data_IF_027326999178
#
_entry.id   IF_027326999178
#
_cell.length_a   1.000
_cell.length_b   1.000
_cell.length_c   1.000
_cell.angle_alpha   90.00
_cell.angle_beta   90.00
_cell.angle_gamma   90.00
#
_symmetry.space_group_name_H-M   'P 1'
#
loop_
_entity.id
_entity.type
_entity.pdbx_description
1 polymer ?
#
# COMPACT_ATOMS: atom_id res chain seq x y z
N UNK A 1 8.09 -11.65 -7.18
CA UNK A 1 8.19 -9.81 -7.30
C UNK A 1 7.80 -9.72 -9.11
N UNK A 2 8.54 -9.68 -10.08
CA UNK A 2 8.39 -9.88 -11.32
C UNK A 2 7.53 -11.04 -12.21
N UNK A 3 7.59 -12.24 -11.27
CA UNK A 3 8.01 -13.69 -12.23
C UNK A 3 6.37 -14.45 -11.97
N UNK A 4 5.25 -13.88 -11.08
CA UNK A 4 4.59 -14.38 -10.45
C UNK A 4 3.66 -12.99 -10.34
N UNK A 5 2.15 -13.55 -10.68
CA UNK A 5 1.13 -12.64 -10.37
C UNK A 5 -0.22 -13.23 -9.21
N UNK A 6 -0.63 -11.96 -8.36
CA UNK A 6 -1.49 -12.64 -7.26
C UNK A 6 -2.46 -11.49 -7.24
N UNK A 7 -3.40 -11.81 -7.11
CA UNK A 7 -4.74 -11.07 -6.72
C UNK A 7 -4.88 -10.38 -5.83
N UNK A 8 -4.78 -8.65 -5.93
CA UNK A 8 -4.09 -7.44 -5.09
C UNK A 8 -5.49 -7.40 -3.75
N UNK A 9 -6.47 -7.82 -3.82
CA UNK A 9 -7.18 -7.61 -3.31
C UNK A 9 -7.86 -5.90 -2.75
N UNK A 10 -7.98 -5.24 -1.53
CA UNK A 10 -8.55 -4.41 -1.03
C UNK A 10 -7.51 -3.03 -1.28
N UNK A 11 -5.89 -3.32 -1.45
CA UNK A 11 -5.04 -2.43 -2.52
C UNK A 11 -5.82 -1.55 -3.11
N UNK A 12 -6.08 -2.68 -4.49
CA UNK A 12 -6.50 -2.05 -5.92
C UNK A 12 -7.44 -0.93 -5.47
N UNK A 13 -8.43 -0.71 -4.76
CA UNK A 13 -9.42 0.62 -4.24
C UNK A 13 -9.02 1.68 -4.09
N UNK A 14 -7.71 1.70 -4.14
CA UNK A 14 -6.59 3.35 -4.13
C UNK A 14 -7.04 3.48 -5.54
N UNK A 15 -6.77 2.97 -6.62
CA UNK A 15 -6.67 3.01 -7.71
C UNK A 15 -8.15 3.29 -8.85
N UNK A 16 -9.11 2.26 -7.91
CA UNK A 16 -10.63 2.84 -8.30
C UNK A 16 -11.08 4.48 -7.54
N UNK A 17 -10.64 4.34 -6.79
CA UNK A 17 -10.94 5.62 -6.13
C UNK A 17 -10.05 6.46 -7.00
N UNK A 18 -9.10 6.60 -7.16
CA UNK A 18 -8.03 7.70 -8.67
C UNK A 18 -8.53 7.77 -9.44
N UNK A 19 -9.59 6.66 -10.33
CA UNK A 19 -10.38 6.69 -11.42
C UNK A 19 -11.83 7.46 -11.13
N UNK A 20 -12.59 7.24 -9.91
CA UNK A 20 -13.83 8.07 -9.74
C UNK A 20 -13.74 9.51 -8.92
N UNK A 21 -12.55 9.37 -8.88
CA UNK A 21 -12.07 11.67 -8.18
C UNK A 21 -12.34 12.10 -9.80
N UNK A 22 -11.19 11.48 -10.44
CA UNK A 22 -10.85 11.12 -11.70
C UNK A 22 -11.93 11.94 -12.85
N UNK A 23 -12.39 11.34 -13.06
CA UNK A 23 -13.58 11.41 -13.34
C UNK A 23 -14.57 12.00 -13.06
N UNK A 24 -14.92 12.40 -12.08
CA UNK A 24 -15.85 13.17 -11.14
C UNK A 24 -16.93 12.69 -11.00
N UNK A 25 -17.31 11.29 -10.89
CA UNK A 25 -18.39 10.57 -10.47
C UNK A 25 -18.59 10.19 -9.10
N UNK A 26 -17.77 10.30 -8.17
CA UNK A 26 -17.41 10.58 -6.62
C UNK A 26 -16.92 12.06 -6.47
N UNK A 27 -17.07 12.56 -5.35
CA UNK A 27 -16.09 13.41 -4.38
C UNK A 27 -15.82 12.95 -3.34
N UNK A 28 -14.70 13.73 -2.23
CA UNK A 28 -14.33 13.38 -0.70
C UNK A 28 -15.94 12.98 0.22
N UNK A 29 -16.97 14.23 -0.73
CA UNK A 29 -17.98 14.49 0.46
C UNK A 29 -19.29 12.66 -0.33
N UNK A 30 -18.94 12.14 -0.91
CA UNK A 30 -19.82 11.29 -1.87
C UNK A 30 -19.96 10.16 -0.26
N UNK A 31 -21.15 10.11 -0.30
CA UNK A 31 -21.49 9.07 1.15
C UNK A 31 -22.51 7.72 0.78
N UNK A 32 -21.81 6.58 1.17
CA UNK A 32 -22.75 5.56 0.86
C UNK A 32 -23.19 4.56 2.48
N UNK A 33 -24.67 3.85 2.53
CA UNK A 33 -24.73 3.41 3.72
C UNK A 33 -24.72 1.88 3.22
N UNK A 34 -23.35 1.57 4.09
CA UNK A 34 -23.00 0.08 3.91
C UNK A 34 -23.73 -0.60 5.34
N UNK A 35 -24.81 -1.70 4.87
CA UNK A 35 -25.28 -2.32 5.59
C UNK A 35 -25.08 -3.73 5.63
N UNK A 36 -23.67 -4.05 5.30
CA UNK A 36 -22.69 -5.51 5.49
C UNK A 36 -22.79 -6.09 4.06
N UNK A 37 -23.44 -6.24 2.99
CA UNK A 37 -23.81 -6.83 1.79
C UNK A 37 -24.90 -5.86 1.34
N UNK A 38 -23.97 -6.44 -0.29
CA UNK A 38 -24.98 -5.45 -1.31
C UNK A 38 -25.44 -6.66 -2.55
N UNK A 39 -26.79 -6.51 -3.00
CA UNK A 39 -26.77 -7.36 -4.33
C UNK A 39 -26.54 -6.75 -5.39
N UNK A 40 -25.54 -7.96 -6.29
CA UNK A 40 -25.64 -7.92 -7.82
C UNK A 40 -25.48 -8.77 -8.21
N UNK A 41 -26.62 -8.26 -9.17
CA UNK A 41 -27.52 -9.76 -10.26
C UNK A 41 -28.09 -10.33 -9.52
N UNK A 42 -27.90 -12.03 -9.49
CA UNK A 42 -27.80 -12.93 -8.42
C UNK A 42 -27.07 -12.97 -7.28
N UNK A 43 -26.09 -12.58 -7.34
CA UNK A 43 -24.99 -13.11 -6.08
C UNK A 43 -24.97 -11.71 -4.97
N UNK A 44 -25.04 -12.27 -3.66
CA UNK A 44 -24.94 -11.37 -2.64
C UNK A 44 -23.54 -11.23 -2.06
N UNK A 45 -22.72 -9.80 -2.81
CA UNK A 45 -21.60 -9.85 -2.01
C UNK A 45 -21.26 -9.01 -0.97
N UNK A 46 -20.88 -9.34 0.02
CA UNK A 46 -20.72 -9.40 1.29
C UNK A 46 -19.23 -8.25 1.66
N UNK A 47 -19.80 -7.16 2.73
CA UNK A 47 -18.47 -6.73 3.52
C UNK A 47 -18.04 -7.44 4.57
N UNK A 48 -16.26 -7.28 4.59
CA UNK A 48 -15.92 -8.36 5.63
C UNK A 48 -16.36 -7.71 6.82
N UNK A 49 -16.67 -6.84 7.18
CA UNK A 49 -17.85 -6.31 8.60
C UNK A 49 -19.30 -6.51 8.47
N UNK A 50 -19.57 -7.86 8.21
CA UNK A 50 -20.93 -7.86 8.29
C UNK A 50 -22.17 -7.33 9.15
N UNK A 51 -22.02 -6.63 10.22
CA UNK A 51 -22.75 -5.38 10.85
C UNK A 51 -23.29 -4.47 10.04
N UNK A 52 -22.37 -4.46 8.65
CA UNK A 52 -21.98 -3.26 7.93
C UNK A 52 -21.73 -1.73 8.75
N UNK A 53 -21.17 -0.96 8.27
CA UNK A 53 -20.31 0.75 8.44
C UNK A 53 -21.20 1.46 8.67
N UNK A 54 -22.21 1.67 8.60
CA UNK A 54 -23.46 2.29 8.37
C UNK A 54 -23.20 3.57 7.25
N UNK A 55 -23.66 4.85 7.44
CA UNK A 55 -23.05 5.86 6.25
C UNK A 55 -21.78 6.25 6.23
N UNK A 56 -21.07 6.67 5.56
CA UNK A 56 -19.66 6.61 5.39
C UNK A 56 -19.14 7.53 4.36
N UNK A 57 -18.64 8.14 4.24
CA UNK A 57 -17.47 9.06 3.63
C UNK A 57 -16.90 8.54 2.69
N UNK A 58 -16.17 8.79 1.41
CA UNK A 58 -15.62 8.14 0.63
C UNK A 58 -13.67 7.65 1.21
N UNK A 59 -13.65 8.47 1.70
CA UNK A 59 -12.64 8.44 2.80
C UNK A 59 -12.71 7.28 3.69
N UNK A 60 -13.57 7.21 4.52
CA UNK A 60 -13.94 6.70 5.37
C UNK A 60 -14.12 5.18 4.71
N UNK A 61 -14.74 5.45 3.65
CA UNK A 61 -15.10 3.43 3.25
C UNK A 61 -13.80 3.39 2.81
N UNK A 62 -12.43 4.10 2.21
CA UNK A 62 -11.67 3.50 2.31
C UNK A 62 -10.66 2.88 3.33
N UNK A 63 -10.93 3.83 4.37
CA UNK A 63 -10.32 3.86 5.80
C UNK A 63 -11.02 2.40 6.60
N UNK A 64 -12.48 1.98 5.82
CA UNK A 64 -13.31 0.84 6.78
C UNK A 64 -12.98 -0.51 5.41
N UNK A 65 -12.20 0.01 4.77
CA UNK A 65 -11.67 -0.84 3.36
C UNK A 65 -13.43 -1.50 3.04
N UNK A 66 -14.45 -0.60 2.71
CA UNK A 66 -15.93 -1.44 2.43
C UNK A 66 -15.61 -1.98 0.91
N UNK A 67 -16.34 -3.52 0.86
CA UNK A 67 -16.61 -4.03 -0.04
C UNK A 67 -17.95 -3.23 -1.00
N UNK A 68 -18.59 -3.08 -0.15
CA UNK A 68 -20.09 -2.82 -1.03
C UNK A 68 -20.21 -0.88 -1.87
N UNK A 69 -19.37 -0.60 -0.66
CA UNK A 69 -18.99 1.07 -1.39
C UNK A 69 -18.17 0.90 -2.60
N UNK A 70 -16.91 0.20 -3.05
CA UNK A 70 -15.99 0.22 -3.88
C UNK A 70 -16.91 -0.41 -4.92
N UNK A 71 -18.07 -1.24 -4.75
CA UNK A 71 -18.83 -1.82 -5.78
C UNK A 71 -19.49 -1.06 -6.33
N UNK A 72 -20.16 -0.07 -5.14
CA UNK A 72 -21.24 1.07 -6.14
C UNK A 72 -20.18 2.27 -6.69
N UNK A 73 -18.94 2.53 -6.33
CA UNK A 73 -17.86 2.94 -6.81
C UNK A 73 -17.83 2.35 -8.30
N UNK A 74 -17.58 1.22 -8.49
CA UNK A 74 -17.47 0.55 -9.44
C UNK A 74 -18.15 0.74 -10.68
N UNK A 75 -19.40 0.81 -10.33
CA UNK A 75 -20.91 0.39 -11.00
C UNK A 75 -20.81 1.82 -11.56
N UNK A 76 -20.68 3.03 -10.71
CA UNK A 76 -20.83 4.11 -11.02
C UNK A 76 -20.07 4.70 -11.96
N UNK A 77 -18.51 4.56 -12.01
CA UNK A 77 -17.60 4.85 -12.80
C UNK A 77 -17.47 3.99 -13.73
N UNK A 78 -18.29 2.70 -13.96
CA UNK A 78 -18.91 2.17 -15.35
C UNK A 78 -17.31 1.23 -15.79
N UNK A 79 -17.86 -0.21 -16.80
CA UNK A 79 -16.66 -0.73 -17.86
C UNK A 79 -15.89 -0.23 -18.42
N UNK A 80 -16.29 1.05 -19.07
CA UNK A 80 -15.23 1.27 -20.12
C UNK A 80 -14.18 2.42 -19.37
N UNK A 81 -14.64 3.70 -18.44
CA UNK A 81 -13.64 4.31 -17.19
C UNK A 81 -13.07 3.46 -16.49
N UNK A 82 -13.21 2.13 -15.91
CA UNK A 82 -12.44 1.28 -15.46
C UNK A 82 -11.87 0.52 -16.18
N UNK A 83 -11.94 0.37 -17.01
CA UNK A 83 -10.78 -0.27 -18.45
C UNK A 83 -10.07 0.79 -18.83
N UNK A 84 -10.13 2.10 -19.25
CA UNK A 84 -9.11 2.89 -19.27
C UNK A 84 -8.10 3.31 -18.00
N UNK A 85 -8.99 3.08 -16.73
CA UNK A 85 -7.69 3.63 -15.98
C UNK A 85 -6.60 2.46 -15.26
N UNK A 86 -7.37 1.11 -15.56
CA UNK A 86 -6.82 -0.44 -15.52
C UNK A 86 -5.67 -0.20 -16.65
N UNK A 87 -5.81 0.60 -17.79
CA UNK A 87 -4.71 0.29 -18.57
C UNK A 87 -3.91 1.95 -18.21
N UNK A 88 -4.43 2.65 -18.22
CA UNK A 88 -3.37 3.79 -17.81
C UNK A 88 -2.46 3.75 -16.86
N UNK A 89 -2.87 3.22 -15.81
CA UNK A 89 -2.36 2.57 -14.50
C UNK A 89 -0.76 1.07 -15.07
N UNK A 90 -0.96 0.70 -16.23
CA UNK A 90 -0.11 0.10 -16.93
C UNK A 90 -0.52 -1.81 -16.57
N UNK A 91 -1.92 -1.80 -16.00
CA UNK A 91 -1.99 -3.32 -15.64
C UNK A 91 -2.90 -4.03 -16.54
N UNK A 92 -2.61 -3.47 -18.00
CA UNK A 92 -2.75 -4.88 -19.03
C UNK A 92 -1.58 -4.85 -19.58
N UNK A 93 -0.35 -4.65 -19.28
CA UNK A 93 0.90 -4.76 -19.90
C UNK A 93 2.51 -4.95 -18.79
N UNK A 94 3.07 -5.63 -19.22
CA UNK A 94 4.64 -5.78 -18.71
C UNK A 94 4.76 -4.35 -18.62
N UNK A 95 5.24 -3.97 -17.32
CA UNK A 95 6.10 -2.63 -16.85
C UNK A 95 7.60 -2.63 -17.62
N UNK A 96 8.34 -3.87 -18.33
CA UNK A 96 9.14 -3.75 -19.09
C UNK A 96 10.67 -3.51 -18.09
N UNK A 97 10.68 -3.76 -16.63
CA UNK A 97 11.91 -3.58 -15.72
C UNK A 97 13.03 -4.36 -16.21
N UNK A 98 14.26 -3.77 -16.36
CA UNK A 98 15.45 -4.14 -16.63
C UNK A 98 15.52 -5.45 -16.17
N UNK A 99 14.75 -6.34 -15.77
CA UNK A 99 14.44 -7.89 -14.94
C UNK A 99 14.12 -8.73 -15.97
N UNK A 100 15.09 -10.08 -16.21
CA UNK A 100 13.97 -11.75 -16.91
C UNK A 100 13.03 -12.02 -16.47
N UNK A 101 12.44 -12.53 -17.35
CA UNK A 101 11.08 -13.53 -16.65
C UNK A 101 9.86 -12.48 -15.93
N UNK A 102 9.65 -11.29 -16.31
CA UNK A 102 8.48 -10.70 -15.98
C UNK A 102 7.45 -11.28 -16.43
N UNK A 103 6.30 -11.59 -15.59
CA UNK A 103 5.31 -11.91 -16.06
C UNK A 103 3.75 -10.80 -16.50
N UNK A 104 3.28 -11.92 -17.52
CA UNK A 104 2.08 -11.07 -18.05
C UNK A 104 0.85 -10.82 -16.94
N UNK A 105 0.44 -10.02 -16.67
CA UNK A 105 -0.67 -9.73 -15.83
C UNK A 105 -2.00 -10.73 -16.41
N UNK A 106 -3.21 -11.16 -15.80
CA UNK A 106 -4.11 -12.07 -16.14
C UNK A 106 -5.37 -11.29 -15.71
N UNK A 107 -6.28 -10.81 -16.93
CA UNK A 107 -7.49 -10.12 -16.43
C UNK A 107 -8.46 -10.31 -17.86
N UNK A 108 -9.59 -10.18 -17.23
CA UNK A 108 -10.46 -10.14 -18.86
C UNK A 108 -10.69 -8.75 -19.66
N UNK A 109 -11.10 -8.95 -20.48
CA UNK A 109 -10.41 -7.94 -21.74
C UNK A 109 -12.39 -6.91 -21.57
N UNK A 110 -12.19 -5.29 -21.46
CA UNK A 110 -13.12 -4.73 -21.88
C UNK A 110 -14.90 -5.03 -21.89
N UNK A 111 -14.88 -6.39 -23.25
CA UNK A 111 -15.73 -6.82 -23.70
C UNK A 111 -16.58 -7.91 -22.71
N UNK A 112 -15.52 -8.22 -22.16
CA UNK A 112 -16.24 -9.73 -21.45
C UNK A 112 -16.53 -9.24 -19.75
N UNK A 113 -16.06 -7.55 -19.28
CA UNK A 113 -16.76 -7.19 -18.35
C UNK A 113 -18.25 -7.55 -17.99
N UNK A 114 -19.10 -7.86 -17.06
CA UNK A 114 -20.73 -7.36 -16.90
C UNK A 114 -20.82 -6.77 -15.76
N UNK A 115 -21.68 -6.99 -15.14
CA UNK A 115 -21.49 -5.65 -13.35
C UNK A 115 -21.39 -6.58 -12.69
N UNK A 116 -21.02 -8.00 -12.55
CA UNK A 116 -20.21 -8.85 -11.28
C UNK A 116 -19.15 -8.77 -11.61
N UNK A 117 -18.73 -9.08 -12.55
CA UNK A 117 -17.27 -8.75 -13.11
C UNK A 117 -16.48 -7.35 -12.36
N UNK A 118 -16.98 -6.17 -12.78
CA UNK A 118 -16.96 -4.97 -12.38
C UNK A 118 -17.26 -5.11 -10.97
N UNK A 119 -18.18 -5.08 -10.79
CA UNK A 119 -18.28 -5.01 -9.10
C UNK A 119 -16.97 -5.80 -8.21
N UNK A 120 -16.78 -6.78 -8.91
CA UNK A 120 -15.80 -7.90 -7.98
C UNK A 120 -14.27 -7.05 -8.37
N UNK A 121 -13.70 -6.85 -9.88
CA UNK A 121 -12.98 -6.41 -10.14
C UNK A 121 -12.58 -4.70 -9.13
N UNK A 122 -13.54 -3.85 -8.81
CA UNK A 122 -13.36 -3.08 -8.13
C UNK A 122 -12.99 -2.78 -6.70
N UNK A 123 -13.20 -3.98 -5.85
CA UNK A 123 -12.14 -3.77 -4.78
C UNK A 123 -11.06 -5.05 -5.13
N UNK A 124 -10.61 -5.57 -6.16
CA UNK A 124 -9.57 -6.16 -6.32
C UNK A 124 -9.44 -7.54 -6.34
N UNK A 125 -10.78 -8.23 -6.59
CA UNK A 125 -10.77 -9.95 -6.58
C UNK A 125 -10.69 -10.36 -8.13
N UNK A 126 -10.64 -9.63 -9.17
CA UNK A 126 -10.90 -10.29 -10.76
C UNK A 126 -10.00 -10.32 -11.17
N UNK A 127 -8.61 -9.54 -10.85
CA UNK A 127 -7.23 -9.92 -12.24
C UNK A 127 -6.41 -9.97 -10.84
N UNK A 128 -5.30 -11.10 -11.70
CA UNK A 128 -3.62 -10.83 -11.29
C UNK A 128 -2.71 -10.26 -12.25
N UNK A 129 -1.96 -9.70 -11.36
CA UNK A 129 -0.92 -8.36 -11.39
C UNK A 129 0.18 -8.60 -10.67
N UNK A 130 1.30 -8.25 -11.37
CA UNK A 130 2.82 -8.84 -10.51
C UNK A 130 2.90 -7.86 -9.53
N UNK A 131 3.83 -8.26 -8.19
CA UNK A 131 3.41 -7.02 -7.14
C UNK A 131 4.40 -5.67 -7.87
N UNK A 132 5.39 -5.92 -8.86
CA UNK A 132 5.87 -4.76 -9.45
C UNK A 132 5.51 -4.11 -10.10
N UNK A 133 3.94 -4.54 -11.14
CA UNK A 133 2.88 -3.88 -11.39
C UNK A 133 2.28 -2.76 -10.47
N UNK A 134 1.97 -3.69 -9.03
CA UNK A 134 1.04 -2.90 -8.04
C UNK A 134 1.88 -1.55 -7.88
N UNK A 135 3.24 -2.07 -7.39
CA UNK A 135 4.23 -1.06 -6.95
C UNK A 135 4.41 0.23 -7.91
N UNK A 136 4.21 -0.33 -9.15
CA UNK A 136 4.63 1.48 -10.23
C UNK A 136 3.03 1.63 -10.08
N UNK A 137 2.11 1.13 -9.95
CA UNK A 137 0.53 2.08 -9.82
C UNK A 137 0.90 3.03 -8.88
N UNK A 138 1.02 2.28 -7.20
CA UNK A 138 1.18 3.39 -6.01
C UNK A 138 2.59 4.66 -6.19
N UNK A 139 3.25 4.21 -7.12
CA UNK A 139 4.34 4.88 -7.11
C UNK A 139 3.78 6.22 -8.26
N UNK A 140 2.92 5.87 -9.17
CA UNK A 140 1.74 6.94 -10.10
C UNK A 140 1.08 7.69 -9.18
N UNK A 141 0.50 7.03 -8.00
CA UNK A 141 -0.31 7.80 -6.83
C UNK A 141 0.56 8.63 -6.32
N UNK A 142 1.80 8.37 -5.78
CA UNK A 142 2.91 9.14 -4.96
C UNK A 142 3.48 10.30 -5.66
N UNK A 143 3.37 10.38 -7.11
CA UNK A 143 4.20 11.11 -7.38
C UNK A 143 3.56 12.12 -8.19
N UNK A 144 2.48 12.48 -8.05
CA UNK A 144 1.88 13.46 -8.69
C UNK A 144 0.93 12.83 -10.61
N UNK A 145 0.53 11.43 -10.03
CA UNK A 145 -0.19 10.68 -11.41
C UNK A 145 0.93 10.54 -12.32
N UNK A 146 2.02 10.09 -12.12
CA UNK A 146 2.96 9.82 -13.30
C UNK A 146 3.17 8.44 -13.12
N UNK A 147 2.65 7.81 -14.40
CA UNK A 147 3.53 6.28 -14.62
C UNK A 147 4.55 6.35 -15.09
N UNK A 148 5.55 5.71 -14.20
CA UNK A 148 7.02 5.80 -15.13
C UNK A 148 7.35 4.10 -14.73
N UNK A 149 8.44 4.15 -16.08
CA UNK A 149 8.91 2.52 -16.34
C UNK A 149 10.09 2.61 -14.98
N UNK A 150 9.65 1.30 -14.14
CA UNK A 150 10.80 1.08 -13.18
C UNK A 150 11.77 0.35 -13.83
N UNK A 151 12.90 0.36 -13.48
CA UNK A 151 14.46 0.28 -13.19
C UNK A 151 14.84 -0.14 -12.04
N UNK A 152 16.50 -1.10 -12.06
CA UNK A 152 17.09 -1.49 -11.29
C UNK A 152 18.48 -0.97 -11.69
N UNK A 153 18.83 -0.98 -12.88
CA UNK A 153 20.52 -0.80 -13.41
C UNK A 153 20.62 0.68 -13.54
N UNK A 154 21.29 1.57 -12.69
CA UNK A 154 21.15 2.94 -12.55
C UNK A 154 22.00 3.44 -13.65
N UNK A 155 23.24 2.83 -13.58
CA UNK A 155 24.34 3.09 -14.46
C UNK A 155 25.38 1.49 -15.00
N UNK A 156 25.96 1.76 -15.86
CA UNK A 156 27.41 0.49 -16.35
C UNK A 156 28.27 1.45 -16.32
N UNK A 157 29.50 0.60 -15.90
CA UNK A 157 30.70 1.47 -15.89
C UNK A 157 31.63 0.36 -16.34
N UNK A 158 32.39 0.90 -17.07
CA UNK A 158 33.94 0.32 -17.12
C UNK A 158 34.67 -0.24 -16.27
N UNK A 159 35.52 -1.03 -17.04
CA UNK A 159 36.65 -1.47 -16.06
C UNK A 159 37.70 0.08 -15.56
N UNK A 160 37.91 1.15 -15.97
CA UNK A 160 38.50 2.56 -15.67
C UNK A 160 37.65 2.93 -14.64
N UNK A 161 36.61 2.38 -14.49
CA UNK A 161 35.05 3.65 -13.66
C UNK A 161 34.49 4.45 -14.79
N UNK A 162 34.55 4.47 -15.94
CA UNK A 162 33.33 5.70 -16.79
C UNK A 162 32.64 4.91 -17.09
N UNK A 163 31.63 5.44 -16.70
CA UNK A 163 30.42 5.69 -17.44
C UNK A 163 30.04 5.36 -18.55
N UNK A 164 29.85 4.26 -19.73
CA UNK A 164 29.15 3.48 -20.60
C UNK A 164 27.83 4.23 -21.08
N UNK A 165 27.06 3.61 -20.01
CA UNK A 165 25.62 3.70 -19.91
C UNK A 165 24.83 3.95 -18.31
N UNK A 166 24.20 5.28 -18.05
CA UNK A 166 23.24 5.73 -17.48
C UNK A 166 21.75 5.28 -17.86
N UNK A 167 21.06 4.69 -17.26
CA UNK A 167 19.78 5.03 -17.14
C UNK A 167 18.90 6.22 -16.74
N UNK A 168 18.27 7.03 -17.53
CA UNK A 168 17.02 7.98 -16.99
C UNK A 168 15.93 7.71 -17.00
N UNK A 169 15.55 8.18 -15.61
CA UNK A 169 13.77 8.07 -15.44
C UNK A 169 12.89 8.51 -16.57
N UNK A 170 12.10 7.48 -17.16
CA UNK A 170 11.27 7.55 -17.98
C UNK A 170 9.72 7.80 -17.99
N UNK A 171 8.93 8.63 -17.70
CA UNK A 171 8.06 8.66 -17.98
C UNK A 171 7.14 8.23 -19.47
N UNK A 172 6.07 7.44 -18.98
CA UNK A 172 4.98 7.26 -19.76
C UNK A 172 4.20 7.06 -19.91
N UNK A 173 3.43 8.11 -19.32
CA UNK A 173 1.76 9.02 -19.27
C UNK A 173 1.49 9.17 -17.80
N UNK A 174 0.46 10.65 -17.95
CA UNK A 174 0.10 10.59 -16.79
C UNK A 174 -1.17 10.10 -16.94
N UNK A 175 -1.36 9.37 -15.50
CA UNK A 175 -2.13 8.03 -15.15
C UNK A 175 -3.71 9.08 -14.78
N UNK A 176 -3.63 10.31 -13.84
CA UNK A 176 -5.02 10.86 -12.91
C UNK A 176 -3.87 12.55 -13.14
N UNK A 177 -4.63 13.59 -12.45
CA UNK A 177 -4.44 14.84 -12.33
C UNK A 177 -3.14 14.82 -10.91
N UNK A 178 -2.54 15.85 -10.39
CA UNK A 178 -1.88 15.96 -9.31
C UNK A 178 -2.84 15.92 -8.24
N UNK A 179 -4.11 17.02 -8.65
CA UNK A 179 -5.30 17.06 -7.54
C UNK A 179 -5.99 16.10 -7.01
N UNK A 180 -6.08 14.58 -7.94
CA UNK A 180 -6.18 13.29 -7.45
C UNK A 180 -5.76 12.99 -6.56
N UNK A 181 -3.60 12.68 -7.18
CA UNK A 181 -3.04 12.34 -6.67
C UNK A 181 -2.88 12.43 -4.97
N UNK A 182 -3.29 13.68 -4.84
CA UNK A 182 -3.06 14.44 -4.00
C UNK A 182 -4.22 14.20 -2.56
N UNK A 183 -5.57 13.94 -3.42
CA UNK A 183 -6.86 13.59 -2.73
C UNK A 183 -6.44 12.21 -2.16
N UNK A 184 -6.26 10.92 -3.07
CA UNK A 184 -5.70 9.99 -2.78
C UNK A 184 -4.85 9.60 -1.97
N UNK A 185 -3.80 10.56 -1.79
CA UNK A 185 -2.48 10.14 -0.75
C UNK A 185 -2.84 10.55 0.50
N UNK A 186 -3.98 11.77 0.60
CA UNK A 186 -4.66 12.08 2.00
C UNK A 186 -5.54 11.01 2.33
N UNK A 187 -6.52 10.27 1.85
CA UNK A 187 -7.20 9.03 2.03
C UNK A 187 -6.23 7.79 2.74
N UNK A 188 -5.30 8.04 1.60
CA UNK A 188 -4.69 6.53 2.08
C UNK A 188 -3.58 6.94 3.45
N UNK A 189 -3.70 8.25 3.77
CA UNK A 189 -2.74 8.64 5.06
C UNK A 189 -3.73 8.01 5.98
N UNK A 190 -4.98 8.78 5.91
CA UNK A 190 -6.67 8.39 7.05
C UNK A 190 -6.79 7.18 6.93
N UNK A 191 -6.30 6.33 5.78
CA UNK A 191 -6.37 4.76 6.45
C UNK A 191 -5.23 4.45 7.18
N UNK A 192 -4.03 4.62 7.49
CA UNK A 192 -3.08 4.26 8.76
C UNK A 192 -3.70 5.44 9.95
N UNK A 193 -3.73 6.51 9.95
CA UNK A 193 -4.29 7.15 11.03
C UNK A 193 -5.47 6.51 11.25
N UNK A 194 -6.88 6.36 11.32
CA UNK A 194 -7.81 6.26 11.60
C UNK A 194 -8.67 4.70 10.93
N UNK A 195 -7.74 4.29 10.38
CA UNK A 195 -8.46 3.09 9.46
C UNK A 195 -7.97 1.57 9.77
N UNK A 196 -7.74 0.40 8.79
CA UNK A 196 -7.19 -0.66 8.67
C UNK A 196 -5.88 -0.64 8.94
N UNK A 197 -5.06 0.54 8.29
CA UNK A 197 -3.46 0.46 8.35
C UNK A 197 -3.21 1.01 9.28
N UNK A 198 -3.70 1.31 10.92
CA UNK A 198 -3.06 1.98 11.94
C UNK A 198 -1.53 1.14 12.37
N UNK A 199 -1.52 -0.52 11.94
CA UNK A 199 -0.04 -0.46 12.29
C UNK A 199 0.83 -0.47 11.57
N UNK A 200 0.67 0.66 10.12
CA UNK A 200 1.63 1.20 9.26
C UNK A 200 2.22 2.55 10.47
N UNK A 201 1.59 3.25 10.80
CA UNK A 201 1.72 4.10 11.67
C UNK A 201 3.47 4.02 12.41
N UNK A 202 4.33 5.69 11.94
CA UNK A 202 5.27 5.58 11.78
C UNK A 202 5.18 7.11 12.69
N UNK A 203 5.92 7.25 14.01
CA UNK A 203 5.74 8.41 14.34
C UNK A 203 6.92 9.55 13.88
N UNK A 204 6.15 10.84 13.87
CA UNK A 204 7.53 11.58 12.63
C UNK A 204 7.27 11.78 11.46
N UNK A 205 6.61 10.85 11.21
CA UNK A 205 6.64 10.23 9.37
C UNK A 205 4.88 10.20 9.03
N UNK A 206 4.78 10.84 8.38
CA UNK A 206 3.39 11.00 7.02
C UNK A 206 3.17 10.17 6.42
N UNK A 207 2.63 8.49 6.98
CA UNK A 207 2.78 7.44 6.28
C UNK A 207 1.02 6.88 5.61
N UNK A 208 1.25 7.13 4.34
CA UNK A 208 -0.25 6.72 3.66
C UNK A 208 -0.06 5.15 3.18
N UNK A 209 -1.37 4.41 3.39
CA UNK A 209 -1.39 2.95 3.13
C UNK A 209 -2.43 2.38 2.89
N UNK A 210 -2.80 1.14 2.33
CA UNK A 210 -4.10 0.56 2.22
C UNK A 210 -3.27 -1.21 2.14
N UNK A 211 -4.56 -1.79 3.22
CA UNK A 211 -4.72 -2.90 3.29
C UNK A 211 -4.71 -3.87 2.24
N UNK A 212 -4.61 -5.09 2.33
CA UNK A 212 -5.37 -6.08 1.11
C UNK A 212 -5.21 -7.29 1.86
N UNK A 213 -6.16 -8.27 1.10
CA UNK A 213 -6.31 -9.68 1.82
C UNK A 213 -7.02 -10.11 0.35
N UNK A 214 -6.69 -11.39 0.04
CA UNK A 214 -7.28 -11.85 -1.09
C UNK A 214 -7.61 -13.68 -0.79
N UNK A 215 -8.50 -14.02 -1.26
CA UNK A 215 -8.30 -15.63 -1.31
C UNK A 215 -7.52 -16.10 -2.43
N UNK A 216 -7.28 -17.25 -2.60
CA UNK A 216 -6.25 -17.96 -3.39
C UNK A 216 -7.66 -18.88 -4.25
N UNK A 217 -8.09 -18.73 -5.31
CA UNK A 217 -9.18 -19.22 -6.10
C UNK A 217 -8.67 -20.36 -6.13
N UNK A 218 -9.28 -22.08 -6.09
CA UNK A 218 -9.04 -23.09 -6.68
C UNK A 218 -8.00 -23.66 -5.75
N UNK A 219 -7.23 -23.39 -4.74
CA UNK A 219 -6.04 -24.25 -4.38
C UNK A 219 -6.67 -24.77 -2.61
N UNK A 220 -8.00 -24.68 -2.54
CA UNK A 220 -9.04 -25.41 -1.56
C UNK A 220 -9.13 -26.91 -1.77
N UNK A 221 -7.97 -27.84 -1.91
CA UNK A 221 -8.77 -29.27 -2.33
C UNK A 221 -8.93 -29.72 -0.74
N UNK A 222 -9.66 -31.04 -0.72
CA UNK A 222 -10.06 -31.46 0.46
C UNK A 222 -10.40 -31.21 1.63
N UNK A 223 -10.93 -30.32 2.17
CA UNK A 223 -11.20 -29.84 3.43
C UNK A 223 -10.16 -28.83 4.17
N UNK A 224 -9.26 -28.58 3.58
CA UNK A 224 -7.92 -27.36 4.17
C UNK A 224 -9.18 -26.19 3.74
N UNK A 225 -9.17 -25.09 5.03
CA UNK A 225 -9.43 -23.44 4.93
C UNK A 225 -8.84 -23.23 3.67
N UNK A 226 -9.65 -21.90 3.12
CA UNK A 226 -9.34 -20.99 2.55
C UNK A 226 -7.99 -20.56 2.37
N UNK A 227 -7.10 -20.73 1.51
CA UNK A 227 -5.82 -20.00 1.51
C UNK A 227 -5.79 -18.52 1.29
N UNK A 228 -4.51 -17.84 1.82
CA UNK A 228 -4.98 -16.08 1.46
C UNK A 228 -3.52 -15.50 1.22
N UNK A 229 -3.46 -14.40 0.17
CA UNK A 229 -2.27 -13.91 0.51
C UNK A 229 -2.96 -12.34 1.04
N UNK A 230 -2.03 -11.90 1.47
CA UNK A 230 -2.51 -10.57 2.75
C UNK A 230 -1.48 -9.63 2.49
N UNK A 231 -1.47 -8.22 2.17
CA UNK A 231 -0.62 -7.72 1.20
C UNK A 231 -1.21 -5.85 2.56
N UNK A 232 -0.10 -4.92 2.52
CA UNK A 232 0.14 -3.46 2.38
C UNK A 232 0.68 -2.57 1.65
N UNK A 233 0.12 -2.23 0.61
CA UNK A 233 0.55 -0.92 0.03
C UNK A 233 0.76 0.39 0.54
N UNK A 234 2.16 0.82 0.57
CA UNK A 234 2.51 2.11 1.24
C UNK A 234 2.87 3.23 0.75
N UNK A 235 2.73 4.33 0.98
CA UNK A 235 3.74 5.40 0.46
C UNK A 235 4.36 6.54 1.71
N UNK A 236 5.39 7.12 1.85
CA UNK A 236 6.37 7.82 2.74
C UNK A 236 7.34 8.60 2.09
N UNK A 237 6.85 9.77 2.46
CA UNK A 237 5.48 10.57 2.98
C UNK A 237 4.63 11.29 2.83
N UNK A 238 3.89 10.82 3.39
CA UNK A 238 2.40 10.59 2.50
C UNK A 238 2.34 12.01 1.49
N UNK A 239 2.68 13.25 2.18
CA UNK A 239 2.67 14.73 1.79
C UNK A 239 4.02 14.92 0.50
N UNK A 240 4.82 14.36 0.52
CA UNK A 240 6.15 14.75 0.04
C UNK A 240 6.76 13.66 -0.37
N UNK A 241 5.69 12.23 -1.03
CA UNK A 241 6.47 11.06 -1.37
C UNK A 241 7.80 10.73 -1.94
N UNK A 242 8.55 10.35 -1.07
CA UNK A 242 10.06 9.58 -1.23
C UNK A 242 10.21 7.82 -1.47
N UNK A 243 9.08 7.09 -1.41
CA UNK A 243 9.20 5.65 -1.46
C UNK A 243 7.57 5.36 -1.41
N UNK A 244 7.58 4.43 -1.82
CA UNK A 244 6.33 3.51 -2.27
C UNK A 244 6.64 1.99 -2.21
N UNK A 245 5.57 1.48 -1.66
CA UNK A 245 6.37 0.65 -1.14
C UNK A 245 5.34 -1.04 -0.95
N UNK A 246 5.21 -2.27 -1.12
CA UNK A 246 4.56 -3.37 -1.54
C UNK A 246 4.70 -4.48 -0.88
N UNK A 247 4.74 -4.55 0.18
CA UNK A 247 4.59 -5.97 1.27
C UNK A 247 3.51 -6.75 1.01
N UNK A 248 4.07 -8.17 0.55
CA UNK A 248 3.13 -9.38 0.57
C UNK A 248 3.96 -10.78 1.55
N UNK A 249 2.42 -11.17 2.00
CA UNK A 249 2.93 -12.06 3.00
C UNK A 249 2.04 -13.42 1.95
N UNK A 250 2.30 -14.37 0.93
CA UNK A 250 1.73 -15.52 0.78
C UNK A 250 1.50 -16.57 1.72
N UNK A 251 0.18 -17.33 1.85
CA UNK A 251 -0.48 -18.52 2.88
C UNK A 251 0.48 -17.77 4.12
N UNK A 252 0.29 -17.12 5.31
CA UNK A 252 0.28 -16.70 6.36
C UNK A 252 -0.31 -17.79 7.00
N UNK A 253 0.75 -18.58 8.14
CA UNK A 253 0.54 -19.34 9.14
C UNK A 253 -0.53 -18.83 10.24
N UNK A 254 -1.09 -17.68 10.33
CA UNK A 254 -2.50 -17.33 10.77
C UNK A 254 -3.41 -16.58 10.20
N UNK A 255 -4.30 -17.05 10.57
CA UNK A 255 -5.40 -16.37 9.88
C UNK A 255 -5.10 -14.10 10.27
N UNK A 256 -4.75 -13.91 10.08
CA UNK A 256 -4.41 -12.22 10.24
C UNK A 256 -4.10 -11.42 8.90
N UNK A 257 -5.15 -10.70 9.08
CA UNK A 257 -5.00 -9.63 7.36
C UNK A 257 -3.78 -8.89 7.59
N UNK A 258 -3.92 -7.97 6.63
CA UNK A 258 -2.56 -7.39 6.00
C UNK A 258 -2.43 -5.94 6.66
N UNK A 259 -3.26 -5.47 7.65
CA UNK A 259 -3.50 -4.36 8.81
C UNK A 259 -2.52 -5.15 9.91
N UNK A 260 -2.26 -6.80 10.24
CA UNK A 260 -1.89 -7.16 11.33
C UNK A 260 -0.14 -7.43 11.25
N UNK A 261 -0.11 -7.89 9.67
CA UNK A 261 0.93 -8.88 9.63
C UNK A 261 1.77 -7.80 8.58
N UNK A 262 1.13 -7.16 7.20
CA UNK A 262 2.05 -6.45 6.33
C UNK A 262 2.49 -4.90 6.71
N UNK A 263 1.51 -4.42 7.51
CA UNK A 263 1.69 -2.99 8.54
C UNK A 263 2.85 -2.59 8.79
N UNK A 264 3.05 -3.53 10.16
CA UNK A 264 3.86 -3.21 10.89
C UNK A 264 5.08 -3.57 10.23
N UNK A 265 5.30 -4.36 9.34
CA UNK A 265 7.01 -4.60 8.39
C UNK A 265 6.80 -3.47 7.52
N UNK A 266 5.96 -2.84 6.86
CA UNK A 266 5.94 -1.63 6.04
C UNK A 266 5.96 -0.44 7.31
N UNK A 267 5.67 -0.41 8.42
CA UNK A 267 6.24 0.99 9.20
C UNK A 267 7.54 0.68 9.52
N UNK A 268 8.68 -0.54 9.76
CA UNK A 268 9.58 -1.02 10.26
C UNK A 268 10.17 -0.34 9.08
N UNK A 269 10.19 -0.59 7.75
CA UNK A 269 10.97 -0.34 6.68
C UNK A 269 10.85 1.03 6.02
N UNK A 270 9.58 1.73 6.46
CA UNK A 270 9.47 3.44 6.47
C UNK A 270 10.62 3.84 7.13
N UNK A 271 10.39 3.32 8.54
CA UNK A 271 11.60 4.04 9.39
C UNK A 271 12.81 3.68 9.28
N UNK A 272 13.78 2.65 8.57
CA UNK A 272 14.93 2.49 8.42
C UNK A 272 15.41 3.38 6.85
N UNK A 273 14.06 3.33 5.77
CA UNK A 273 14.49 3.96 4.82
C UNK A 273 14.38 5.66 4.35
N UNK A 274 13.62 6.39 5.74
CA UNK A 274 13.52 7.63 5.91
C UNK A 274 15.58 7.86 6.48
N UNK A 275 15.33 6.97 7.65
CA UNK A 275 17.03 7.40 8.32
C UNK A 275 17.86 7.25 7.07
N UNK A 276 18.01 6.27 6.01
CA UNK A 276 18.66 6.24 5.26
C UNK A 276 18.96 7.35 4.40
N UNK A 277 17.37 7.83 3.88
CA UNK A 277 17.08 8.83 2.95
C UNK A 277 17.69 10.02 4.33
N UNK A 278 18.12 10.32 4.98
CA UNK A 278 18.53 11.55 5.45
C UNK A 278 16.85 12.48 5.74
N UNK A 279 15.79 11.77 5.94
CA UNK A 279 14.44 12.82 5.95
C UNK A 279 14.32 12.30 7.55
N UNK A 280 14.61 13.49 8.11
CA UNK A 280 14.19 13.62 9.68
C UNK A 280 12.50 13.75 9.97
N UNK A 281 12.17 13.16 11.03
CA UNK A 281 11.04 13.00 11.40
C UNK A 281 10.14 14.50 12.13
N UNK A 282 8.76 14.76 11.54
CA UNK A 282 8.31 15.95 11.82
C UNK A 282 7.17 15.54 12.81
N UNK A 283 7.69 15.78 14.15
CA UNK A 283 6.64 15.28 15.22
C UNK A 283 5.87 15.97 15.29
N UNK A 284 4.35 15.72 15.56
CA UNK A 284 3.40 16.76 16.06
C UNK A 284 3.50 16.78 17.75
N UNK A 285 2.59 17.37 18.17
CA UNK A 285 2.57 17.82 19.92
C UNK A 285 1.86 16.97 20.61
N UNK A 286 1.32 15.32 19.85
CA UNK A 286 1.11 14.76 20.95
C UNK A 286 2.33 13.98 20.98
N UNK A 287 2.84 13.80 20.00
CA UNK A 287 4.52 12.73 19.72
C UNK A 287 5.36 13.42 20.27
N UNK A 288 5.49 15.05 20.17
CA UNK A 288 6.45 15.58 21.00
C UNK A 288 6.39 15.25 22.53
N UNK A 289 5.13 15.48 23.15
CA UNK A 289 4.96 14.73 24.64
C UNK A 289 5.24 13.51 25.22
N UNK A 290 5.15 12.61 24.23
CA UNK A 290 5.43 11.08 24.56
C UNK A 290 6.89 11.03 24.21
N UNK A 291 7.52 11.61 23.61
CA UNK A 291 9.02 11.64 23.15
C UNK A 291 9.93 12.62 24.31
N UNK A 292 9.21 13.38 24.99
CA UNK A 292 10.17 14.18 26.09
C UNK A 292 9.26 13.31 27.35
N UNK A 293 9.24 12.47 27.07
CA UNK A 293 9.81 11.26 28.29
C UNK A 293 11.06 11.11 28.85
N UNK A 294 11.62 11.47 29.68
CA UNK A 294 13.05 11.37 30.73
C UNK A 294 13.13 10.04 30.39
N UNK A 295 14.31 9.48 29.44
CA UNK A 295 14.95 8.22 29.28
C UNK A 295 15.43 7.66 30.19
N UNK A 296 15.26 6.72 30.98
CA UNK A 296 16.00 6.06 32.46
C UNK A 296 17.19 5.87 31.74
N UNK A 297 18.28 6.57 33.09
CA UNK A 297 20.03 6.00 32.31
C UNK A 297 20.18 4.31 32.75
N UNK A 298 20.12 3.78 30.95
CA UNK A 298 20.39 2.52 31.47
C UNK A 298 21.94 2.24 30.90
N UNK A 299 22.93 3.16 31.48
CA UNK A 299 24.72 3.17 31.34
C UNK A 299 25.20 2.53 31.99
N UNK A 300 25.84 0.99 31.94
CA UNK A 300 26.44 0.09 32.69
C UNK A 300 25.76 -0.86 33.25
N UNK A 301 24.26 -1.14 32.85
CA UNK A 301 23.65 -1.88 32.78
C UNK A 301 23.37 -3.22 31.70
N UNK A 302 23.40 -4.41 32.18
CA UNK A 302 23.01 -5.59 31.30
C UNK A 302 22.03 -5.17 30.17
N UNK A 303 21.86 -5.77 29.05
CA UNK A 303 21.65 -6.00 27.62
C UNK A 303 19.71 -6.22 28.63
N UNK A 304 20.06 -7.00 29.39
CA UNK A 304 18.40 -7.46 29.99
C UNK A 304 17.54 -6.44 30.94
N UNK A 305 19.11 -5.62 31.92
CA UNK A 305 18.15 -4.79 32.93
C UNK A 305 18.40 -3.87 32.14
N UNK A 306 18.54 -3.32 31.52
CA UNK A 306 18.29 -1.89 30.34
C UNK A 306 17.00 -2.54 30.04
N UNK A 307 16.68 -3.52 28.96
CA UNK A 307 15.32 -3.38 28.27
C UNK A 307 14.75 -3.48 29.70
N UNK A 308 14.32 -3.99 30.41
CA UNK A 308 13.18 -4.10 31.73
C UNK A 308 13.10 -3.14 32.35
N UNK A 309 14.05 -2.07 31.94
CA UNK A 309 13.87 -0.67 32.79
C UNK A 309 13.46 0.16 31.62
N UNK A 310 13.61 -0.10 30.66
CA UNK A 310 13.16 0.22 29.51
C UNK A 310 11.45 0.19 29.40
N UNK A 311 11.19 -1.26 29.37
CA UNK A 311 9.84 -1.55 29.39
C UNK A 311 9.13 -0.73 30.42
N UNK A 312 9.43 -1.10 31.76
CA UNK A 312 9.21 -0.46 33.46
C UNK A 312 8.78 1.29 32.89
N UNK A 313 9.36 1.71 31.96
CA UNK A 313 9.05 3.52 31.56
C UNK A 313 8.43 3.67 30.44
N UNK A 314 7.82 2.64 29.57
CA UNK A 314 6.78 2.39 28.74
C UNK A 314 7.78 2.74 27.56
N UNK A 315 9.05 2.58 27.11
CA UNK A 315 10.05 2.79 26.06
C UNK A 315 10.23 1.35 25.70
N UNK A 316 9.85 1.42 24.53
CA UNK A 316 10.44 0.02 23.56
C UNK A 316 12.20 0.02 23.55
N UNK A 317 12.93 -0.76 23.16
CA UNK A 317 14.32 -1.09 23.20
C UNK A 317 14.35 -1.79 21.95
N UNK A 318 15.29 -1.26 21.09
CA UNK A 318 15.74 -1.63 19.45
C UNK A 318 17.20 -2.06 19.87
N UNK A 319 17.77 -3.31 19.75
CA UNK A 319 19.37 -3.28 19.88
C UNK A 319 19.77 -3.75 18.20
N UNK A 320 20.25 -2.65 17.92
CA UNK A 320 21.25 -3.23 16.66
C UNK A 320 22.43 -3.66 17.03
N UNK A 321 23.01 -4.60 15.81
CA UNK A 321 24.03 -5.59 16.50
C UNK A 321 25.50 -5.25 15.90
N UNK A 322 24.79 -4.00 15.00
CA UNK A 322 25.97 -3.42 13.83
C UNK A 322 26.13 -2.06 13.62
N UNK A 323 26.52 -1.17 14.97
CA UNK A 323 27.04 0.19 14.84
C UNK A 323 27.99 -0.09 14.07
N UNK A 324 28.63 0.66 12.75
CA UNK A 324 29.46 0.49 12.22
C UNK A 324 30.66 1.71 13.22
N UNK A 325 31.71 1.49 13.25
CA UNK A 325 32.63 2.05 14.15
C UNK A 325 32.81 3.69 13.94
N UNK A 326 31.99 4.38 12.97
CA UNK A 326 32.19 5.76 12.77
C UNK A 326 31.02 6.78 13.30
N UNK A 327 30.52 6.13 14.17
CA UNK A 327 29.69 7.03 14.85
C UNK A 327 29.97 7.14 15.97
N UNK A 328 30.64 7.29 16.56
CA UNK A 328 31.38 7.41 18.05
C UNK A 328 32.14 8.03 18.11
N UNK A 329 32.71 9.44 17.26
CA UNK A 329 33.21 10.09 17.41
C UNK A 329 32.46 11.46 17.09
N UNK A 330 31.31 11.83 17.03
CA UNK A 330 30.05 12.67 16.68
C UNK A 330 29.36 13.68 18.04
N UNK A 331 29.48 12.48 19.12
CA UNK A 331 28.51 12.98 20.25
C UNK A 331 29.19 12.63 21.71
N UNK A 332 30.56 13.19 21.56
CA UNK A 332 31.36 13.66 23.02
C UNK A 332 31.42 14.77 22.91
#
# INVERSE_FOLDING_TARGET
TVSDTYVPGSVFKTFVASAALEENVVNLNTTYNCTGSIQVDKYKMKCHYHPGHGTQTLTQGLENSCNPFFITIGQKLGVHNYFKYFDAFGFTQKTNIDLPGEASPQYYKEDQYGIVELSSASFGQTNSLTPIQVCTGLCAIANGGKLLQPYLVSSIVDANGKTVKKTETKEIRQVISADTSEKVRKMMKSVVDNGTGKNGYVAGYSVGGKTGTSTKLGESKNGEGDKYIVSFGAIAPSDDPEIAMLIIVDEPNQDLGGGALCAPIAAHVTQEAMNVLGIEPKYNDSEMKDLSKQTPNVVGKSLDEAKKTLEENNLNSVSYTHLRAHETKANL
#
